data_IF_770831115778
#
_entry.id   IF_770831115778
#
_cell.length_a   1.000
_cell.length_b   1.000
_cell.length_c   1.000
_cell.angle_alpha   90.00
_cell.angle_beta   90.00
_cell.angle_gamma   90.00
#
_symmetry.space_group_name_H-M   'P 1'
#
loop_
_entity.id
_entity.type
_entity.pdbx_description
1 polymer ?
#
# COMPACT_ATOMS: atom_id res chain seq x y z
N UNK A 1 55.81 -56.23 -41.32
CA UNK A 1 56.11 -56.93 -42.39
C UNK A 1 56.45 -55.83 -43.28
N UNK A 2 57.58 -54.82 -43.56
CA UNK A 2 58.59 -55.40 -44.62
C UNK A 2 58.58 -55.71 -46.07
N UNK A 3 58.88 -54.95 -47.02
CA UNK A 3 59.87 -54.47 -46.88
C UNK A 3 59.92 -54.23 -48.49
N UNK A 4 61.08 -52.90 -49.14
CA UNK A 4 61.55 -52.92 -50.40
C UNK A 4 60.68 -52.89 -52.07
N UNK A 5 60.65 -51.25 -52.60
CA UNK A 5 62.32 -51.03 -53.05
C UNK A 5 61.92 -50.37 -53.86
N UNK A 6 62.96 -49.44 -54.64
CA UNK A 6 63.75 -49.18 -55.57
C UNK A 6 62.71 -47.76 -56.59
N UNK A 7 63.45 -47.00 -57.36
CA UNK A 7 64.63 -46.68 -57.83
C UNK A 7 65.30 -45.41 -58.48
N UNK A 8 65.85 -44.48 -58.19
CA UNK A 8 66.75 -44.04 -59.34
C UNK A 8 66.26 -42.79 -59.94
N UNK A 9 67.59 -41.62 -59.57
CA UNK A 9 68.24 -40.82 -60.56
C UNK A 9 67.79 -40.04 -61.62
N UNK A 10 68.34 -39.23 -61.73
CA UNK A 10 69.34 -37.87 -61.17
C UNK A 10 68.92 -36.37 -60.81
N UNK A 11 69.88 -35.70 -59.92
CA UNK A 11 71.30 -35.31 -59.92
C UNK A 11 71.64 -34.23 -61.19
N UNK A 12 71.32 -32.96 -60.66
CA UNK A 12 71.88 -31.84 -61.58
C UNK A 12 72.64 -30.58 -59.82
N UNK A 13 73.79 -30.95 -60.00
CA UNK A 13 74.13 -29.82 -58.76
C UNK A 13 75.02 -29.14 -60.09
N UNK A 14 75.13 -27.27 -59.65
CA UNK A 14 76.18 -26.48 -59.83
C UNK A 14 76.24 -25.99 -58.17
N UNK A 15 77.93 -26.61 -57.95
CA UNK A 15 77.97 -26.03 -56.90
C UNK A 15 78.85 -24.08 -56.93
N UNK A 16 78.36 -23.57 -55.94
CA UNK A 16 79.30 -22.18 -55.64
C UNK A 16 79.28 -21.75 -54.06
N UNK A 17 80.18 -22.46 -53.74
CA UNK A 17 80.66 -22.73 -52.03
C UNK A 17 81.42 -21.44 -51.76
N UNK A 18 81.21 -20.68 -50.76
CA UNK A 18 81.84 -19.49 -50.04
C UNK A 18 81.71 -20.07 -49.16
N UNK A 19 82.02 -21.04 -47.67
CA UNK A 19 82.77 -20.15 -46.35
C UNK A 19 82.23 -19.86 -45.33
N UNK A 20 81.07 -20.80 -44.29
CA UNK A 20 81.13 -21.01 -43.33
C UNK A 20 81.46 -19.55 -42.15
N UNK A 21 80.77 -19.31 -41.50
CA UNK A 21 81.02 -19.16 -39.79
C UNK A 21 79.61 -19.60 -39.36
N UNK A 22 80.31 -20.23 -38.01
CA UNK A 22 79.29 -20.77 -37.35
C UNK A 22 79.61 -20.09 -35.94
N UNK A 23 78.71 -19.04 -35.26
CA UNK A 23 78.15 -18.84 -33.61
C UNK A 23 76.91 -18.60 -33.44
N UNK A 24 76.80 -19.11 -32.52
CA UNK A 24 75.76 -18.92 -31.27
C UNK A 24 74.15 -18.68 -31.64
N UNK A 25 73.82 -19.11 -31.26
CA UNK A 25 72.57 -19.06 -30.30
C UNK A 25 72.81 -18.28 -29.19
N UNK A 26 72.18 -17.24 -29.15
CA UNK A 26 72.09 -16.51 -27.56
C UNK A 26 71.08 -16.42 -27.44
N UNK A 27 70.43 -16.68 -26.17
CA UNK A 27 69.17 -16.36 -25.83
C UNK A 27 69.05 -14.92 -25.43
N UNK A 28 68.26 -14.16 -26.27
CA UNK A 28 67.92 -13.19 -25.85
C UNK A 28 66.66 -13.37 -24.98
N UNK A 29 67.00 -13.12 -23.53
CA UNK A 29 65.96 -13.57 -22.71
C UNK A 29 65.18 -11.72 -22.91
N UNK A 30 64.01 -11.66 -23.46
CA UNK A 30 62.88 -10.78 -23.99
C UNK A 30 62.08 -9.74 -22.66
N UNK A 31 63.60 -9.62 -22.06
CA UNK A 31 62.80 -8.66 -20.97
C UNK A 31 62.09 -7.82 -21.23
N UNK A 32 60.59 -8.21 -20.81
CA UNK A 32 59.42 -7.22 -21.07
C UNK A 32 60.11 -6.02 -20.14
N UNK A 33 60.67 -5.10 -21.22
CA UNK A 33 60.65 -3.50 -21.17
C UNK A 33 59.18 -3.04 -21.05
N UNK A 34 58.36 -2.73 -20.03
CA UNK A 34 56.69 -2.36 -20.25
C UNK A 34 57.30 -0.66 -20.52
N UNK A 35 57.20 -0.17 -22.18
CA UNK A 35 57.18 1.19 -22.53
C UNK A 35 56.41 1.69 -21.68
N UNK A 36 56.54 2.92 -21.15
CA UNK A 36 55.81 4.07 -20.37
C UNK A 36 54.16 4.28 -21.19
N UNK A 37 53.18 3.89 -20.97
CA UNK A 37 52.16 3.92 -21.37
C UNK A 37 51.71 5.57 -21.69
N UNK A 38 51.62 5.26 -23.11
CA UNK A 38 51.47 6.59 -24.71
C UNK A 38 50.07 7.37 -23.82
N UNK A 39 50.36 8.66 -23.77
CA UNK A 39 49.30 9.88 -23.55
C UNK A 39 47.99 9.02 -23.82
N UNK A 40 48.42 8.41 -25.54
CA UNK A 40 46.52 7.99 -25.87
C UNK A 40 45.39 6.64 -24.84
N UNK A 41 46.34 6.21 -24.78
CA UNK A 41 46.26 4.49 -23.63
C UNK A 41 45.24 5.27 -22.88
N UNK A 42 46.56 6.22 -21.82
CA UNK A 42 45.91 6.93 -20.55
C UNK A 42 44.19 7.66 -20.65
N UNK A 43 44.41 8.07 -22.22
CA UNK A 43 43.31 9.37 -22.24
C UNK A 43 41.73 7.90 -22.62
N UNK A 44 42.25 6.87 -23.19
CA UNK A 44 41.09 5.68 -23.18
C UNK A 44 40.61 4.69 -21.69
N UNK A 45 41.55 4.68 -21.39
CA UNK A 45 41.40 4.20 -19.85
C UNK A 45 40.35 5.23 -19.46
N UNK A 46 40.74 6.35 -19.37
CA UNK A 46 39.98 7.58 -18.48
C UNK A 46 38.08 7.59 -18.93
N UNK A 47 38.24 7.28 -20.17
CA UNK A 47 36.61 7.22 -21.07
C UNK A 47 36.22 6.22 -21.03
N UNK A 48 37.34 5.03 -20.76
CA UNK A 48 36.23 3.54 -20.34
C UNK A 48 35.65 3.88 -19.00
N UNK A 49 36.12 4.55 -17.91
CA UNK A 49 36.51 4.40 -16.44
C UNK A 49 34.49 5.00 -16.74
N UNK A 50 34.87 6.60 -17.27
CA UNK A 50 33.84 7.47 -17.02
C UNK A 50 32.83 7.07 -17.69
N UNK A 51 32.46 6.25 -18.52
CA UNK A 51 31.63 5.33 -19.45
C UNK A 51 30.97 4.73 -18.34
N UNK A 52 32.05 3.38 -17.56
CA UNK A 52 31.41 2.81 -16.51
C UNK A 52 30.51 3.19 -15.22
N UNK A 53 31.18 4.54 -14.99
CA UNK A 53 30.49 5.29 -13.90
C UNK A 53 28.72 5.76 -14.67
N UNK A 54 29.00 6.06 -15.96
CA UNK A 54 27.66 6.47 -16.20
C UNK A 54 26.54 5.44 -16.46
N UNK A 55 27.31 4.40 -16.84
CA UNK A 55 26.22 3.20 -16.95
C UNK A 55 25.91 3.10 -15.62
N UNK A 56 26.98 2.66 -14.43
CA UNK A 56 26.50 2.40 -13.14
C UNK A 56 25.35 3.65 -12.69
N UNK A 57 25.37 5.07 -12.94
CA UNK A 57 24.50 6.18 -12.53
C UNK A 57 23.21 5.65 -13.31
N UNK A 58 23.40 5.77 -14.21
CA UNK A 58 22.19 5.05 -15.44
C UNK A 58 21.22 4.00 -14.78
N UNK A 59 21.46 2.94 -14.69
CA UNK A 59 21.02 1.54 -13.88
C UNK A 59 20.94 2.35 -12.10
N UNK A 60 21.52 3.11 -11.69
CA UNK A 60 21.02 3.12 -10.47
C UNK A 60 19.57 4.68 -10.65
N UNK A 61 19.46 4.92 -11.82
CA UNK A 61 18.31 6.22 -11.96
C UNK A 61 17.33 5.52 -12.44
N UNK A 62 17.68 4.11 -12.91
CA UNK A 62 16.22 2.87 -13.63
C UNK A 62 15.59 2.64 -13.17
N UNK A 63 16.44 1.84 -12.01
CA UNK A 63 16.06 1.41 -10.60
C UNK A 63 15.00 2.28 -9.54
N UNK A 64 15.33 3.64 -9.66
CA UNK A 64 15.09 4.70 -8.72
C UNK A 64 13.45 5.08 -9.18
N UNK A 65 13.76 5.44 -10.52
CA UNK A 65 12.39 5.37 -11.68
C UNK A 65 11.85 4.44 -11.04
N UNK A 66 12.00 3.10 -11.37
CA UNK A 66 11.12 1.89 -11.53
C UNK A 66 10.27 1.53 -9.78
N UNK A 67 11.19 2.00 -8.69
CA UNK A 67 10.51 2.17 -7.51
C UNK A 67 9.98 3.26 -6.76
N UNK A 68 9.83 4.36 -7.53
CA UNK A 68 9.02 5.66 -7.85
C UNK A 68 7.30 4.92 -8.54
N UNK A 69 7.92 4.80 -9.41
CA UNK A 69 6.56 4.67 -10.17
C UNK A 69 5.70 3.10 -9.68
N UNK A 70 6.34 2.64 -9.01
CA UNK A 70 5.60 1.33 -8.23
C UNK A 70 4.73 2.28 -7.00
N UNK A 71 5.68 2.91 -5.90
CA UNK A 71 5.06 3.47 -5.13
C UNK A 71 4.09 4.56 -5.45
N UNK A 72 3.80 5.29 -6.79
CA UNK A 72 3.01 5.94 -7.64
C UNK A 72 1.21 5.27 -7.57
N UNK A 73 1.74 3.79 -8.05
CA UNK A 73 0.91 3.42 -8.56
C UNK A 73 0.37 2.52 -7.05
N UNK A 74 0.77 1.79 -6.06
CA UNK A 74 0.56 1.77 -4.82
C UNK A 74 -0.28 3.09 -4.10
N UNK A 75 -0.02 4.29 -4.14
CA UNK A 75 -0.78 5.53 -3.55
C UNK A 75 -2.25 6.33 -4.50
N UNK A 76 -2.34 5.54 -5.67
CA UNK A 76 -3.51 5.47 -6.38
C UNK A 76 -4.50 4.73 -6.11
N UNK A 77 -3.90 3.36 -6.40
CA UNK A 77 -4.27 2.55 -5.46
C UNK A 77 -4.95 2.37 -4.05
N UNK A 78 -4.03 3.01 -3.07
CA UNK A 78 -4.68 3.51 -1.58
C UNK A 78 -5.90 4.61 -1.80
N UNK A 79 -5.54 5.78 -2.52
CA UNK A 79 -6.47 6.65 -2.37
C UNK A 79 -8.11 6.72 -3.68
N UNK A 80 -7.82 5.56 -4.24
CA UNK A 80 -9.10 5.01 -5.40
C UNK A 80 -9.55 4.06 -4.23
N UNK A 81 -8.84 3.38 -2.95
CA UNK A 81 -9.68 2.90 -2.52
C UNK A 81 -10.75 3.50 -0.77
N UNK A 82 -9.41 4.54 -0.52
CA UNK A 82 -9.99 5.52 0.51
C UNK A 82 -11.60 6.42 -0.11
N UNK A 83 -11.28 7.13 -1.18
CA UNK A 83 -12.76 7.68 -1.77
C UNK A 83 -13.95 6.58 -1.91
N UNK A 84 -13.77 5.55 -2.54
CA UNK A 84 -14.68 4.68 -2.53
C UNK A 84 -14.92 4.29 -0.99
N UNK A 85 -14.07 4.25 -0.36
CA UNK A 85 -14.96 3.79 1.36
C UNK A 85 -15.54 5.19 1.94
N UNK A 86 -14.73 6.14 1.26
CA UNK A 86 -15.54 7.60 1.91
C UNK A 86 -16.72 7.50 1.35
N UNK A 87 -17.21 7.60 0.06
CA UNK A 87 -18.35 7.12 -0.41
C UNK A 87 -19.65 6.44 0.38
N UNK A 88 -19.36 5.45 0.40
CA UNK A 88 -20.13 3.97 0.78
C UNK A 88 -20.19 4.87 3.14
N UNK A 89 -19.23 5.20 3.04
CA UNK A 89 -19.64 5.92 4.48
C UNK A 89 -20.80 6.85 4.35
N UNK A 90 -20.77 7.67 3.16
CA UNK A 90 -21.32 9.29 3.43
C UNK A 90 -22.42 8.55 2.53
N UNK A 91 -22.74 7.71 2.01
CA UNK A 91 -24.07 6.58 2.03
C UNK A 91 -25.12 6.43 2.81
N UNK A 92 -24.05 5.61 3.54
CA UNK A 92 -24.75 5.06 5.13
C UNK A 92 -25.19 6.07 6.06
N UNK A 93 -24.30 7.22 5.75
CA UNK A 93 -25.02 8.29 6.62
C UNK A 93 -26.09 9.08 5.77
N UNK A 94 -26.00 9.30 5.09
CA UNK A 94 -27.24 10.07 4.24
C UNK A 94 -28.71 9.11 4.36
N UNK A 95 -28.22 7.96 3.74
CA UNK A 95 -29.65 6.95 4.51
C UNK A 95 -30.18 6.93 5.84
N UNK A 96 -29.04 6.95 6.80
CA UNK A 96 -29.62 6.66 8.16
C UNK A 96 -30.86 8.25 8.69
N UNK A 97 -29.59 9.44 7.85
CA UNK A 97 -30.54 10.57 8.32
C UNK A 97 -32.00 10.91 7.58
N UNK A 98 -31.94 10.13 6.52
CA UNK A 98 -33.33 10.45 5.87
C UNK A 98 -34.53 9.01 6.27
N UNK A 99 -33.97 8.11 6.92
CA UNK A 99 -34.66 7.30 7.63
C UNK A 99 -35.15 7.75 9.02
N UNK A 100 -34.13 8.87 9.89
CA UNK A 100 -34.78 9.45 10.85
C UNK A 100 -35.92 10.24 10.77
N UNK A 101 -35.54 11.24 9.71
CA UNK A 101 -35.97 11.95 9.03
C UNK A 101 -37.48 11.37 8.61
N UNK A 102 -37.75 10.35 7.88
CA UNK A 102 -38.68 9.54 7.91
C UNK A 102 -39.54 9.62 9.02
N UNK A 103 -38.83 8.88 10.33
CA UNK A 103 -39.32 8.01 11.36
C UNK A 103 -40.14 9.44 12.64
N UNK A 104 -39.23 10.67 12.12
CA UNK A 104 -40.04 11.98 12.71
C UNK A 104 -41.12 12.42 12.00
N UNK A 105 -41.11 12.08 11.00
CA UNK A 105 -42.37 12.47 10.06
C UNK A 105 -43.74 11.88 10.60
N UNK A 106 -43.58 10.32 10.66
CA UNK A 106 -44.83 9.64 11.30
C UNK A 106 -45.31 9.87 12.69
N UNK A 107 -44.40 10.41 13.24
CA UNK A 107 -44.92 11.54 14.89
C UNK A 107 -44.57 12.17 15.15
N UNK A 108 -44.93 13.20 14.63
CA UNK A 108 -44.25 15.21 14.88
C UNK A 108 -44.13 15.28 16.13
N UNK A 109 -44.94 14.44 17.82
CA UNK A 109 -45.17 14.85 18.76
C UNK A 109 -43.68 14.24 19.58
N UNK A 110 -43.48 13.15 19.21
CA UNK A 110 -42.54 12.42 19.56
C UNK A 110 -41.21 12.72 18.53
N UNK A 111 -40.79 13.75 17.61
CA UNK A 111 -40.37 14.81 17.29
C UNK A 111 -39.83 15.58 17.73
N UNK A 112 -41.02 16.69 18.78
CA UNK A 112 -40.39 17.50 18.88
C UNK A 112 -39.67 17.20 20.84
N UNK A 113 -40.48 16.25 21.05
CA UNK A 113 -40.06 15.65 22.71
C UNK A 113 -38.44 15.46 22.81
N UNK A 114 -37.96 14.68 21.63
CA UNK A 114 -36.68 14.19 21.43
C UNK A 114 -35.94 15.48 21.54
N UNK A 115 -36.32 16.58 20.69
CA UNK A 115 -35.81 17.89 20.52
C UNK A 115 -35.49 18.44 22.08
N UNK A 116 -36.95 18.87 22.80
CA UNK A 116 -36.64 19.41 24.12
C UNK A 116 -35.57 18.65 24.59
N UNK A 117 -35.40 16.89 24.36
CA UNK A 117 -34.78 16.67 25.82
C UNK A 117 -33.28 16.50 25.16
N UNK A 118 -33.00 16.58 24.10
CA UNK A 118 -31.46 17.05 23.63
C UNK A 118 -30.66 18.09 23.96
N UNK A 119 -31.88 19.37 23.77
CA UNK A 119 -31.29 20.41 24.40
C UNK A 119 -31.55 20.76 26.21
N UNK A 120 -32.42 19.75 26.72
CA UNK A 120 -32.30 19.78 28.57
C UNK A 120 -30.37 19.74 28.66
N UNK A 121 -30.72 19.69 30.24
CA UNK A 121 -29.52 19.34 30.49
C UNK A 121 -29.95 18.00 31.10
N UNK A 122 -28.83 16.59 31.39
CA UNK A 122 -29.28 15.59 31.28
C UNK A 122 -29.65 15.21 33.04
N UNK A 123 -29.02 15.66 33.81
CA UNK A 123 -29.63 16.02 35.17
C UNK A 123 -30.96 15.62 35.66
N UNK A 124 -31.32 17.26 34.76
CA UNK A 124 -33.14 17.60 34.93
C UNK A 124 -34.04 16.83 33.63
N UNK A 125 -33.46 16.40 32.73
CA UNK A 125 -34.04 14.82 31.74
C UNK A 125 -34.01 13.86 32.97
N UNK A 126 -33.25 13.33 33.55
CA UNK A 126 -33.46 12.18 34.38
C UNK A 126 -33.89 12.19 35.45
N UNK A 127 -34.76 12.87 36.10
CA UNK A 127 -35.43 13.37 37.16
C UNK A 127 -36.99 13.28 36.43
N UNK A 128 -37.41 13.66 35.08
CA UNK A 128 -38.29 13.64 34.12
C UNK A 128 -38.50 12.10 34.16
N UNK A 129 -37.55 11.55 33.45
CA UNK A 129 -37.50 9.76 33.00
C UNK A 129 -37.99 9.01 33.88
N UNK A 130 -37.07 9.36 35.61
CA UNK A 130 -37.70 8.79 36.64
C UNK A 130 -38.72 8.24 36.57
N UNK A 131 -40.08 9.21 36.22
CA UNK A 131 -41.25 9.14 36.26
C UNK A 131 -41.70 9.26 35.12
N UNK A 132 -41.70 8.89 34.03
CA UNK A 132 -41.76 8.47 32.50
C UNK A 132 -42.17 6.74 32.31
N UNK A 133 -43.10 6.46 31.83
CA UNK A 133 -43.25 5.21 30.63
C UNK A 133 -42.90 4.86 30.24
N UNK A 134 -41.55 3.43 30.68
CA UNK A 134 -40.67 2.77 30.23
C UNK A 134 -40.60 3.10 28.95
N UNK A 135 -41.67 2.59 27.80
CA UNK A 135 -41.92 2.39 26.79
C UNK A 135 -41.26 4.22 25.92
N UNK A 136 -41.81 5.10 26.32
CA UNK A 136 -41.52 6.90 25.58
C UNK A 136 -40.25 7.04 26.52
N UNK A 137 -39.56 6.88 27.51
CA UNK A 137 -38.37 6.76 27.95
C UNK A 137 -37.13 6.43 26.94
N UNK A 138 -37.38 5.20 26.34
CA UNK A 138 -36.90 4.07 25.64
C UNK A 138 -37.06 5.29 24.24
N UNK A 139 -38.18 5.19 23.78
CA UNK A 139 -37.94 5.99 22.33
C UNK A 139 -37.39 7.38 22.53
N UNK A 140 -37.33 8.03 23.48
CA UNK A 140 -36.30 9.00 23.73
C UNK A 140 -35.41 9.16 23.75
N UNK A 141 -34.72 7.93 24.84
CA UNK A 141 -33.14 7.50 24.95
C UNK A 141 -32.55 7.06 23.88
N UNK A 142 -33.17 6.36 22.88
CA UNK A 142 -32.82 5.58 21.99
C UNK A 142 -32.41 6.45 20.92
N UNK A 143 -33.14 7.63 20.83
CA UNK A 143 -33.15 8.89 19.54
C UNK A 143 -32.09 10.09 19.87
N UNK A 144 -31.53 10.00 21.41
CA UNK A 144 -31.14 10.99 21.29
C UNK A 144 -29.42 10.68 21.64
N UNK A 145 -28.28 11.96 21.19
CA UNK A 145 -27.06 11.51 21.29
C UNK A 145 -26.62 10.48 22.56
N UNK A 146 -25.82 9.86 22.39
CA UNK A 146 -25.63 8.53 23.64
C UNK A 146 -24.74 9.24 24.36
N UNK A 147 -24.18 10.54 24.28
CA UNK A 147 -23.47 10.72 25.51
C UNK A 147 -24.63 12.01 26.31
N UNK A 148 -25.50 12.18 26.12
CA UNK A 148 -26.80 12.83 26.59
C UNK A 148 -27.36 11.72 27.46
N UNK A 149 -28.00 10.70 26.19
CA UNK A 149 -28.33 8.98 26.87
C UNK A 149 -27.41 8.66 28.29
N UNK A 150 -26.49 8.59 28.31
CA UNK A 150 -25.75 8.18 29.44
C UNK A 150 -25.72 9.22 30.64
N UNK A 151 -25.45 10.97 30.07
CA UNK A 151 -25.86 11.33 31.55
C UNK A 151 -27.14 11.62 32.34
N UNK A 152 -27.83 10.83 31.28
CA UNK A 152 -29.79 10.81 31.79
C UNK A 152 -29.70 9.63 32.40
N UNK A 153 -29.08 8.58 32.24
CA UNK A 153 -29.57 7.47 33.06
C UNK A 153 -27.99 7.19 34.14
N UNK A 154 -27.05 7.97 34.36
CA UNK A 154 -26.35 8.37 35.14
C UNK A 154 -27.17 9.31 36.64
N UNK A 155 -28.10 9.51 36.29
CA UNK A 155 -29.05 10.46 36.62
C UNK A 155 -30.67 9.78 37.36
N UNK A 156 -30.41 8.90 36.72
CA UNK A 156 -31.90 8.07 37.23
C UNK A 156 -31.49 6.79 38.41
N UNK A 157 -32.51 6.56 39.43
CA UNK A 157 -32.25 5.26 40.40
C UNK A 157 -31.27 4.22 39.50
N UNK A 158 -30.48 3.67 40.15
CA UNK A 158 -30.08 2.69 39.84
C UNK A 158 -30.62 1.29 39.05
N UNK A 159 -31.32 0.44 39.95
CA UNK A 159 -32.52 -0.29 39.16
C UNK A 159 -32.98 -0.39 38.05
N UNK A 160 -33.83 1.03 37.75
CA UNK A 160 -34.37 1.88 36.69
C UNK A 160 -33.31 1.91 35.73
N UNK A 161 -32.30 2.50 35.85
CA UNK A 161 -30.96 2.52 34.83
C UNK A 161 -30.64 1.57 34.07
N UNK A 162 -30.56 0.39 35.12
CA UNK A 162 -30.45 -1.50 34.40
C UNK A 162 -31.55 -1.89 33.64
N UNK A 163 -32.48 -1.43 33.87
CA UNK A 163 -33.86 -1.89 33.02
C UNK A 163 -33.59 -1.04 31.92
N UNK A 164 -34.02 0.05 31.96
CA UNK A 164 -33.90 1.07 30.77
C UNK A 164 -32.54 0.58 29.93
N UNK A 165 -31.26 0.57 30.38
CA UNK A 165 -29.93 -0.08 29.40
C UNK A 165 -30.74 -1.15 28.89
N UNK A 166 -30.85 -2.58 29.65
CA UNK A 166 -31.70 -3.57 29.05
C UNK A 166 -32.49 -3.57 28.08
N UNK A 167 -33.52 -2.35 28.29
CA UNK A 167 -34.96 -1.96 27.13
C UNK A 167 -33.83 -1.61 26.25
N UNK A 168 -33.24 -0.45 26.30
CA UNK A 168 -32.11 -0.07 25.01
C UNK A 168 -31.47 -1.08 23.95
N UNK A 169 -31.42 -2.57 24.20
CA UNK A 169 -30.79 -3.48 23.71
C UNK A 169 -32.21 -3.82 22.72
N UNK A 170 -32.84 -5.04 23.51
CA UNK A 170 -33.88 -5.38 22.82
C UNK A 170 -34.90 -3.84 21.84
N UNK A 171 -34.96 -2.89 22.53
CA UNK A 171 -35.45 -1.56 21.62
C UNK A 171 -34.55 -1.77 20.22
N UNK A 172 -33.28 -1.70 20.28
CA UNK A 172 -32.46 -1.22 19.25
C UNK A 172 -32.48 -2.44 17.88
N UNK A 173 -32.77 -4.06 18.88
CA UNK A 173 -33.03 -4.90 18.43
C UNK A 173 -33.91 -4.88 17.21
N UNK A 174 -34.86 -5.02 17.92
CA UNK A 174 -36.40 -5.09 17.00
C UNK A 174 -36.21 -4.33 15.99
N UNK A 175 -35.98 -2.53 16.16
CA UNK A 175 -36.16 -1.77 15.26
C UNK A 175 -35.02 -2.45 14.06
N UNK A 176 -33.56 -2.45 14.33
CA UNK A 176 -32.59 -3.32 13.50
C UNK A 176 -33.80 -4.29 12.46
N UNK A 177 -34.36 -5.01 13.09
CA UNK A 177 -35.12 -6.14 12.38
C UNK A 177 -36.35 -5.61 11.27
N UNK A 178 -37.11 -4.67 11.60
CA UNK A 178 -37.99 -3.97 11.22
C UNK A 178 -37.61 -3.26 9.77
N UNK A 179 -36.47 -2.47 10.31
CA UNK A 179 -35.64 -2.35 9.18
C UNK A 179 -35.03 -3.21 8.14
N UNK A 180 -34.21 -3.84 8.59
CA UNK A 180 -34.01 -5.26 7.77
C UNK A 180 -35.31 -5.26 6.84
N UNK A 181 -36.32 -5.94 7.19
CA UNK A 181 -37.83 -6.49 6.59
C UNK A 181 -37.70 -5.35 5.63
N UNK A 182 -37.87 -4.08 5.93
CA UNK A 182 -38.54 -3.13 5.10
C UNK A 182 -37.97 -2.97 3.75
N UNK A 183 -36.29 -3.22 4.37
CA UNK A 183 -35.33 -3.40 3.00
C UNK A 183 -35.90 -4.35 2.16
N UNK A 184 -36.05 -5.72 2.69
CA UNK A 184 -36.47 -7.14 1.68
C UNK A 184 -37.43 -6.30 1.02
N UNK A 185 -38.33 -5.81 1.00
CA UNK A 185 -39.67 -5.40 0.63
C UNK A 185 -39.72 -4.44 -0.53
N UNK A 186 -38.98 -4.20 -0.44
CA UNK A 186 -38.58 -3.06 -1.64
C UNK A 186 -37.46 -3.42 -2.84
#
# INVERSE_FOLDING_TARGET
>A
MVLWATAVWSVQETPDMKTTDSYENQQVEDRLEEEPPSEESTLLEQLQARLKELDERERGLQQREERVAALQRDLEALAARQAKEGKRLEGQASSLAEEQRRYLEQDPALAHLIKIYESMDPEEAALRIEHMREGLALDILAAIKDKKAAGVLAGVEPVKAAKLSEGLRKYREIKLQQRNDSKARK
#
